data_IF_999177861709
#
_entry.id   IF_999177861709
#
_cell.length_a   1.000
_cell.length_b   1.000
_cell.length_c   1.000
_cell.angle_alpha   90.00
_cell.angle_beta   90.00
_cell.angle_gamma   90.00
#
_symmetry.space_group_name_H-M   'P 1'
#
loop_
_entity.id
_entity.type
_entity.pdbx_description
1 polymer ?
#
# COMPACT_ATOMS: atom_id res chain seq x y z
N UNK A 1 12.78 -40.65 14.96
CA UNK A 1 12.74 -39.90 13.43
C UNK A 1 11.34 -38.67 13.69
N UNK A 2 11.62 -37.22 14.36
CA UNK A 2 11.18 -36.49 14.59
C UNK A 2 10.80 -35.54 13.47
N UNK A 3 9.88 -35.55 12.65
CA UNK A 3 9.33 -34.39 11.31
C UNK A 3 9.72 -33.39 11.76
N UNK A 4 11.01 -32.51 11.48
CA UNK A 4 10.73 -31.15 11.42
C UNK A 4 9.54 -30.93 10.55
N UNK A 5 8.93 -30.51 11.48
CA UNK A 5 7.42 -29.01 10.60
C UNK A 5 8.55 -28.22 9.98
N UNK A 6 8.64 -27.79 8.90
CA UNK A 6 9.27 -26.58 8.20
C UNK A 6 8.06 -25.40 8.57
N UNK A 7 8.69 -24.32 8.80
CA UNK A 7 7.87 -22.92 9.28
C UNK A 7 6.96 -23.00 8.17
N UNK A 8 6.14 -22.87 8.24
CA UNK A 8 5.04 -22.04 7.00
C UNK A 8 5.72 -21.06 6.92
N UNK A 9 6.18 -20.75 5.72
CA UNK A 9 6.80 -19.22 5.20
C UNK A 9 4.90 -18.74 5.13
N UNK A 10 4.28 -17.75 5.87
CA UNK A 10 3.42 -16.86 5.82
C UNK A 10 4.08 -15.72 4.94
N UNK A 11 4.06 -15.96 3.82
CA UNK A 11 4.18 -15.38 2.28
C UNK A 11 2.82 -15.32 1.78
N UNK A 12 1.69 -14.41 2.29
CA UNK A 12 0.74 -13.77 1.60
C UNK A 12 0.77 -12.32 2.21
N UNK A 13 1.40 -11.40 1.53
CA UNK A 13 0.99 -10.14 1.49
C UNK A 13 -0.07 -10.10 0.15
N UNK A 14 -1.23 -9.99 0.61
CA UNK A 14 -1.85 -9.11 0.02
C UNK A 14 -2.15 -8.19 -0.39
N UNK A 15 -1.76 -7.47 -1.65
CA UNK A 15 -1.44 -6.15 -2.04
C UNK A 15 -2.65 -5.41 -2.10
N UNK A 16 -3.00 -5.25 -0.66
CA UNK A 16 -4.11 -3.86 -0.32
C UNK A 16 -3.62 -2.94 0.37
N UNK A 17 -2.70 -1.69 -0.36
CA UNK A 17 -2.94 -0.63 0.28
C UNK A 17 -1.98 -0.31 1.07
N UNK A 18 -1.07 -1.72 1.12
CA UNK A 18 -0.10 -0.82 1.82
C UNK A 18 1.18 -2.09 0.98
N UNK A 19 2.37 -1.66 0.98
CA UNK A 19 3.24 -2.49 0.75
C UNK A 19 3.73 -3.79 1.75
N UNK A 20 3.45 -5.47 0.99
CA UNK A 20 3.77 -6.09 1.52
C UNK A 20 4.58 -6.51 1.64
N UNK A 21 6.08 -5.67 2.75
CA UNK A 21 7.12 -5.24 3.13
C UNK A 21 7.44 -7.25 3.19
N UNK A 22 8.29 -7.57 2.05
CA UNK A 22 8.57 -9.19 2.07
C UNK A 22 9.09 -9.12 3.76
N UNK A 23 8.46 -10.53 4.34
CA UNK A 23 8.98 -11.14 5.76
C UNK A 23 9.96 -11.65 5.15
N UNK A 24 11.21 -11.75 5.26
CA UNK A 24 12.29 -12.39 4.98
C UNK A 24 12.26 -13.47 5.78
N UNK A 25 11.89 -14.22 5.10
CA UNK A 25 11.80 -15.84 5.80
C UNK A 25 13.64 -16.10 6.06
N UNK A 26 14.01 -17.04 7.13
CA UNK A 26 15.42 -16.58 7.14
C UNK A 26 15.56 -18.20 6.58
N UNK A 27 16.44 -17.22 5.28
CA UNK A 27 17.63 -18.43 4.99
C UNK A 27 18.58 -18.42 4.63
N UNK A 28 19.15 -19.37 5.21
CA UNK A 28 20.91 -19.22 4.96
C UNK A 28 21.72 -18.48 3.77
N UNK A 29 22.48 -17.43 3.95
CA UNK A 29 22.81 -16.52 2.87
C UNK A 29 21.34 -16.02 2.32
N UNK A 30 22.11 -14.68 1.94
CA UNK A 30 21.34 -13.42 1.56
C UNK A 30 20.09 -14.06 0.28
N UNK A 31 19.29 -13.62 0.37
CA UNK A 31 17.69 -14.04 -0.67
C UNK A 31 17.54 -13.38 -1.34
N UNK A 32 17.61 -12.98 -2.83
CA UNK A 32 17.11 -12.19 -3.93
C UNK A 32 15.66 -12.99 -4.48
N UNK A 33 14.50 -12.17 -4.28
CA UNK A 33 13.17 -12.39 -4.60
C UNK A 33 12.79 -11.55 -5.23
N UNK A 34 12.21 -11.88 -6.55
CA UNK A 34 10.84 -10.91 -7.52
C UNK A 34 9.54 -11.67 -7.12
N UNK A 35 8.90 -10.21 -7.32
CA UNK A 35 7.28 -11.07 -7.29
C UNK A 35 6.60 -9.80 -8.66
N UNK A 36 5.55 -10.12 -8.74
CA UNK A 36 4.97 -9.91 -9.71
C UNK A 36 3.22 -10.08 -9.66
N UNK A 37 2.55 -8.99 -10.31
CA UNK A 37 0.91 -8.79 -9.56
C UNK A 37 0.38 -8.31 -10.78
N UNK A 38 -1.05 -8.81 -11.14
CA UNK A 38 -1.75 -8.53 -11.83
C UNK A 38 -3.15 -8.16 -11.02
N UNK A 39 -3.80 -6.87 -11.39
CA UNK A 39 -4.82 -6.73 -10.30
C UNK A 39 -6.36 -6.09 -11.33
N UNK A 40 -7.13 -5.69 -11.00
CA UNK A 40 -8.39 -5.09 -11.88
C UNK A 40 -8.31 -3.33 -11.38
N UNK A 41 -7.83 -3.66 -10.29
CA UNK A 41 -7.70 -2.05 -9.51
C UNK A 41 -6.66 -1.95 -8.49
N UNK A 42 -5.78 -0.95 -8.69
CA UNK A 42 -4.59 -0.40 -7.66
C UNK A 42 -5.24 0.06 -6.14
N UNK A 43 -5.48 -0.49 -5.18
CA UNK A 43 -6.24 0.26 -3.95
C UNK A 43 -5.36 0.54 -3.26
N UNK A 44 -4.43 1.88 -2.96
CA UNK A 44 -3.75 1.85 -1.85
C UNK A 44 -4.73 2.94 -0.38
N UNK A 45 -4.88 2.00 0.41
CA UNK A 45 -5.14 2.88 1.70
C UNK A 45 -6.50 3.08 1.50
N UNK A 46 -6.85 2.61 0.74
CA UNK A 46 -8.78 2.16 0.53
C UNK A 46 -9.20 2.97 -0.98
N UNK A 47 -8.00 3.65 -1.18
CA UNK A 47 -8.58 4.73 -2.50
C UNK A 47 -7.54 4.03 -4.06
N UNK A 48 -8.21 3.92 -4.95
CA UNK A 48 -7.82 3.63 -6.30
C UNK A 48 -6.58 4.66 -6.79
N UNK A 49 -6.00 3.60 -7.25
CA UNK A 49 -4.67 4.60 -7.54
C UNK A 49 -4.50 4.21 -8.97
N UNK A 50 -5.07 3.68 -9.78
CA UNK A 50 -5.66 3.50 -11.52
C UNK A 50 -6.83 3.68 -11.72
N UNK A 51 -7.49 4.59 -10.99
CA UNK A 51 -9.17 5.11 -11.89
C UNK A 51 -9.92 4.20 -11.68
N UNK A 52 -9.64 3.24 -11.55
CA UNK A 52 -10.58 1.87 -11.34
C UNK A 52 -9.98 0.69 -12.37
N UNK A 53 -9.30 0.93 -12.99
CA UNK A 53 -8.51 0.21 -14.47
C UNK A 53 -7.42 -0.88 -13.57
N UNK A 54 -6.67 -1.55 -14.34
CA UNK A 54 -6.31 -2.47 -14.11
C UNK A 54 -4.51 -2.40 -13.83
N UNK A 55 -3.88 -2.61 -13.09
CA UNK A 55 -2.56 -2.34 -12.76
C UNK A 55 -1.33 -3.85 -12.87
N UNK A 56 -0.45 -3.47 -13.37
CA UNK A 56 0.45 -4.28 -13.62
C UNK A 56 1.93 -3.93 -12.29
N UNK A 57 2.10 -4.57 -11.71
CA UNK A 57 2.57 -4.50 -10.38
C UNK A 57 3.85 -5.15 -10.43
N UNK A 58 4.77 -5.29 -9.81
CA UNK A 58 5.94 -6.22 -9.76
C UNK A 58 7.37 -5.73 -8.86
N UNK A 59 8.41 -6.04 -7.98
CA UNK A 59 9.27 -5.75 -7.55
C UNK A 59 10.27 -6.68 -7.65
N UNK A 60 11.73 -6.35 -6.85
CA UNK A 60 12.97 -7.10 -6.81
C UNK A 60 13.28 -7.05 -5.11
N UNK A 61 13.56 -7.86 -4.48
CA UNK A 61 14.06 -8.13 -2.88
C UNK A 61 15.40 -8.47 -2.83
N UNK A 62 16.26 -8.32 -1.80
CA UNK A 62 17.53 -8.89 -1.51
C UNK A 62 17.46 -8.72 0.03
N UNK A 63 17.01 -9.59 0.72
CA UNK A 63 17.48 -9.86 2.63
C UNK A 63 18.21 -10.56 2.81
N UNK A 64 18.99 -10.04 3.65
CA UNK A 64 20.31 -10.39 4.21
C UNK A 64 19.95 -11.27 5.93
N UNK A 65 20.77 -12.51 5.58
CA UNK A 65 20.56 -13.31 6.74
C UNK A 65 20.57 -12.77 8.39
N UNK A 66 20.62 -11.39 8.81
CA UNK A 66 20.66 -10.86 10.09
C UNK A 66 19.67 -9.96 9.96
N UNK A 67 18.29 -10.26 9.48
CA UNK A 67 17.26 -9.11 9.36
C UNK A 67 17.26 -8.29 8.76
N UNK A 68 18.47 -7.47 7.82
CA UNK A 68 18.28 -6.19 6.68
C UNK A 68 17.81 -6.64 5.47
N UNK A 69 17.10 -5.81 4.84
CA UNK A 69 16.43 -5.63 3.20
C UNK A 69 16.65 -4.59 2.52
N UNK A 70 15.81 -4.89 1.53
CA UNK A 70 16.34 -3.86 0.65
C UNK A 70 15.65 -4.02 -0.49
N UNK A 71 14.49 -3.27 -1.19
CA UNK A 71 13.87 -3.66 -2.47
C UNK A 71 13.72 -2.36 -3.13
N UNK A 72 12.96 -2.87 -4.89
CA UNK A 72 12.21 -2.15 -5.13
C UNK A 72 10.96 -2.44 -6.00
N UNK A 73 9.72 -1.53 -6.26
CA UNK A 73 8.75 -2.08 -6.65
C UNK A 73 7.75 -1.28 -7.46
N UNK A 74 7.28 -1.39 -8.56
CA UNK A 74 6.42 -0.51 -10.30
C UNK A 74 5.19 -1.08 -9.87
N UNK A 75 4.86 0.01 -10.37
CA UNK A 75 3.24 0.10 -10.77
C UNK A 75 2.96 1.14 -11.32
N UNK A 76 1.87 0.65 -12.81
CA UNK A 76 1.57 1.53 -13.44
C UNK A 76 0.56 2.30 -12.22
N UNK A 77 0.25 3.84 -12.73
CA UNK A 77 -0.81 4.38 -12.03
C UNK A 77 -1.92 5.37 -12.76
N UNK A 78 -2.93 5.87 -12.74
CA UNK A 78 -3.71 6.90 -13.42
C UNK A 78 -4.41 7.80 -12.69
N UNK A 79 -4.64 8.89 -12.61
CA UNK A 79 -6.06 9.45 -11.80
C UNK A 79 -6.59 10.67 -12.85
N UNK A 80 -7.84 10.23 -13.04
CA UNK A 80 -8.45 10.63 -13.76
C UNK A 80 -8.78 12.06 -13.21
N UNK A 81 -8.24 13.31 -14.04
CA UNK A 81 -8.96 14.32 -13.46
C UNK A 81 -10.54 14.83 -14.40
N UNK A 82 -11.50 14.69 -13.79
CA UNK A 82 -12.70 15.59 -14.79
C UNK A 82 -12.19 16.83 -15.32
N UNK A 83 -12.56 17.12 -16.39
CA UNK A 83 -12.65 18.21 -17.23
C UNK A 83 -13.58 19.01 -16.61
N UNK A 84 -13.59 19.82 -15.08
CA UNK A 84 -14.63 20.29 -14.43
C UNK A 84 -15.20 21.38 -15.36
N UNK A 85 -14.57 21.62 -16.64
CA UNK A 85 -15.31 22.68 -17.22
C UNK A 85 -15.11 23.13 -18.85
N UNK A 86 -15.82 22.77 -19.66
CA UNK A 86 -15.47 22.00 -21.40
C UNK A 86 -15.86 23.53 -22.19
N UNK A 87 -15.61 24.45 -21.56
CA UNK A 87 -16.35 26.52 -21.32
C UNK A 87 -14.99 27.20 -21.36
N UNK A 88 -13.92 26.87 -20.54
CA UNK A 88 -12.73 27.41 -20.97
C UNK A 88 -11.31 26.46 -21.67
N UNK A 89 -11.24 27.57 -22.40
CA UNK A 89 -9.92 26.89 -23.35
C UNK A 89 -8.70 26.43 -22.73
N UNK A 90 -8.88 25.98 -21.40
CA UNK A 90 -7.62 25.38 -20.45
C UNK A 90 -7.01 23.94 -21.79
N UNK A 91 -5.74 24.06 -22.02
CA UNK A 91 -5.57 23.02 -22.50
C UNK A 91 -5.77 21.64 -21.78
N UNK A 92 -5.77 20.33 -22.46
CA UNK A 92 -6.28 19.22 -21.27
C UNK A 92 -4.54 19.08 -20.37
N UNK A 93 -5.58 19.22 -19.14
CA UNK A 93 -4.15 18.83 -18.25
C UNK A 93 -4.14 17.53 -18.46
N UNK A 94 -3.03 16.70 -18.92
CA UNK A 94 -2.45 15.34 -19.51
C UNK A 94 -2.41 14.93 -17.33
N UNK A 95 -3.03 14.33 -17.36
CA UNK A 95 -2.61 13.42 -15.70
C UNK A 95 -0.94 13.41 -15.56
N UNK A 96 0.04 13.80 -14.85
CA UNK A 96 1.02 13.95 -14.61
C UNK A 96 1.43 12.68 -14.37
N UNK A 97 1.05 12.13 -13.51
CA UNK A 97 1.35 10.14 -13.11
C UNK A 97 0.73 9.21 -14.25
N UNK A 98 1.87 8.38 -14.02
CA UNK A 98 1.47 7.22 -14.86
C UNK A 98 2.58 5.93 -14.72
N UNK A 99 3.22 6.41 -14.13
CA UNK A 99 4.06 4.86 -12.90
C UNK A 99 4.32 5.79 -11.24
N UNK A 100 4.29 4.82 -10.24
CA UNK A 100 4.90 4.51 -9.35
C UNK A 100 6.11 3.36 -9.03
N UNK A 101 7.24 4.25 -8.61
CA UNK A 101 8.42 3.37 -8.54
C UNK A 101 9.09 3.60 -7.12
N UNK A 102 8.80 2.73 -6.75
CA UNK A 102 9.44 2.98 -5.17
C UNK A 102 10.61 1.77 -4.19
N UNK A 103 10.95 2.66 -3.82
CA UNK A 103 12.56 2.13 -2.79
C UNK A 103 12.73 2.20 -1.44
N UNK A 104 12.80 0.92 -1.07
CA UNK A 104 12.63 0.81 0.44
C UNK A 104 13.57 -0.46 1.12
N UNK A 105 14.32 0.29 2.38
CA UNK A 105 14.74 -0.48 3.11
C UNK A 105 14.81 -0.56 4.69
N UNK A 106 15.17 -2.04 5.36
CA UNK A 106 14.38 -1.82 6.48
C UNK A 106 15.31 -2.79 7.16
N UNK A 107 14.90 -3.65 8.22
CA UNK A 107 14.75 -4.77 9.32
C UNK A 107 13.76 -5.01 10.03
N UNK A 108 13.82 -6.15 10.23
CA UNK A 108 12.90 -7.00 10.37
C UNK A 108 13.59 -8.36 11.22
N UNK A 109 12.51 -9.15 11.70
CA UNK A 109 13.01 -10.47 12.50
C UNK A 109 11.74 -10.60 13.32
N UNK A 110 11.89 -11.50 14.54
CA UNK A 110 11.05 -12.43 15.26
C UNK A 110 11.73 -12.02 16.50
N UNK A 111 11.12 -12.15 17.82
CA UNK A 111 11.13 -12.05 19.26
C UNK A 111 11.44 -13.61 19.59
N UNK A 112 11.96 -14.11 20.72
CA UNK A 112 12.08 -15.71 20.70
C UNK A 112 10.47 -16.19 21.58
N UNK A 113 9.45 -15.31 21.16
CA UNK A 113 8.10 -15.55 21.86
C UNK A 113 7.20 -15.16 20.63
N UNK A 114 7.93 -15.24 19.35
CA UNK A 114 6.58 -15.57 18.31
C UNK A 114 6.07 -14.01 17.87
N UNK A 115 6.42 -13.29 18.14
CA UNK A 115 6.36 -11.31 18.03
C UNK A 115 7.27 -10.84 16.92
N UNK A 116 6.40 -10.95 15.78
CA UNK A 116 7.62 -10.07 14.48
C UNK A 116 7.38 -8.55 14.79
N UNK A 117 8.50 -8.35 14.07
CA UNK A 117 8.45 -6.80 14.06
C UNK A 117 9.31 -6.60 12.67
N UNK A 118 8.55 -5.70 12.09
CA UNK A 118 9.58 -4.69 11.29
C UNK A 118 9.98 -3.10 11.22
N UNK A 119 11.02 -2.25 10.77
CA UNK A 119 11.46 -1.31 11.02
C UNK A 119 11.43 -0.46 9.58
N UNK A 120 11.28 0.45 9.14
CA UNK A 120 12.10 0.80 7.35
C UNK A 120 11.48 2.40 6.97
N UNK A 121 12.09 2.42 6.01
CA UNK A 121 12.11 3.53 4.95
C UNK A 121 11.43 3.20 3.55
N UNK A 122 10.17 4.00 3.65
CA UNK A 122 9.95 4.08 1.85
C UNK A 122 9.33 5.07 1.00
N UNK A 123 10.32 4.78 0.10
CA UNK A 123 10.02 6.49 -1.16
C UNK A 123 9.27 6.30 -1.99
N UNK A 124 8.37 6.80 -2.47
CA UNK A 124 7.35 6.91 -3.34
C UNK A 124 8.09 7.94 -4.67
N UNK A 125 8.26 7.03 -5.61
CA UNK A 125 8.77 8.02 -6.68
C UNK A 125 7.52 7.89 -7.53
N UNK A 126 7.39 9.07 -8.55
CA UNK A 126 6.49 9.67 -9.44
C UNK A 126 7.09 10.02 -10.85
N UNK A 127 5.95 10.13 -11.64
CA UNK A 127 6.97 11.13 -12.62
C UNK A 127 7.24 12.48 -12.27
N UNK A 128 8.42 12.87 -12.98
CA UNK A 128 9.23 13.81 -12.32
C UNK A 128 8.64 15.24 -13.00
N UNK A 129 6.90 15.08 -13.34
CA UNK A 129 6.35 16.09 -13.53
C UNK A 129 5.37 16.21 -12.83
N UNK A 130 5.26 14.82 -12.03
CA UNK A 130 3.88 15.51 -10.49
C UNK A 130 4.20 16.12 -9.32
N UNK A 131 5.84 16.24 -9.02
CA UNK A 131 6.43 17.13 -7.93
C UNK A 131 5.46 16.50 -6.37
N UNK A 132 5.01 15.28 -6.47
CA UNK A 132 4.55 14.51 -5.55
C UNK A 132 5.39 13.43 -4.93
N UNK A 133 6.69 13.17 -4.86
CA UNK A 133 8.01 12.49 -4.28
C UNK A 133 7.41 12.54 -2.68
N UNK A 134 7.50 11.58 -2.15
CA UNK A 134 7.44 11.22 -0.98
C UNK A 134 8.11 10.36 0.18
N UNK A 135 8.17 10.46 0.92
CA UNK A 135 8.86 9.19 2.02
C UNK A 135 8.54 8.93 3.47
N UNK A 136 8.36 7.99 3.86
CA UNK A 136 7.83 7.65 5.45
C UNK A 136 8.85 6.35 5.89
N UNK A 137 8.79 6.81 7.05
CA UNK A 137 9.37 6.06 8.05
C UNK A 137 8.14 4.98 8.93
N UNK A 138 8.33 3.90 8.72
CA UNK A 138 7.24 3.09 8.95
C UNK A 138 7.74 1.82 9.60
N UNK A 139 6.92 1.01 11.03
CA UNK A 139 6.71 0.21 11.63
C UNK A 139 5.73 -0.82 11.77
N UNK A 140 6.04 -1.92 11.75
CA UNK A 140 5.24 -2.99 12.72
C UNK A 140 5.59 -3.79 13.72
N UNK A 141 4.42 -4.39 13.88
CA UNK A 141 4.08 -5.61 15.08
C UNK A 141 3.33 -6.83 14.73
N UNK A 142 3.64 -7.81 14.57
CA UNK A 142 3.08 -9.00 14.55
C UNK A 142 2.80 -10.11 15.85
N UNK A 143 1.92 -10.27 15.72
CA UNK A 143 1.52 -12.04 16.61
C UNK A 143 0.57 -12.90 16.20
N UNK A 144 0.74 -13.83 16.06
CA UNK A 144 -0.54 -15.02 15.48
C UNK A 144 -1.18 -14.33 13.93
N UNK A 145 -2.18 -14.38 14.02
CA UNK A 145 -2.53 -13.56 12.90
C UNK A 145 -2.66 -12.10 12.97
N UNK A 146 -2.58 -11.59 14.18
CA UNK A 146 -2.85 -9.56 14.35
C UNK A 146 -1.60 -9.40 14.12
N UNK A 147 -1.65 -8.27 13.03
CA UNK A 147 -0.66 -7.05 13.14
C UNK A 147 -0.98 -5.43 13.27
N UNK A 148 -0.19 -4.68 13.65
CA UNK A 148 -0.66 -3.37 13.85
C UNK A 148 0.44 -2.98 13.03
N UNK A 149 0.66 -1.86 12.36
CA UNK A 149 1.20 -0.66 11.13
C UNK A 149 1.68 0.52 11.51
N UNK A 150 2.24 1.18 11.65
CA UNK A 150 2.18 3.01 11.61
C UNK A 150 3.60 3.38 10.33
N UNK A 151 2.68 4.24 9.53
CA UNK A 151 3.33 4.66 8.53
C UNK A 151 3.62 6.24 8.92
N UNK A 152 4.53 6.92 8.73
CA UNK A 152 4.45 8.36 9.00
C UNK A 152 5.39 9.39 8.08
N UNK A 153 4.91 10.28 7.55
CA UNK A 153 5.24 10.86 6.78
C UNK A 153 6.73 11.40 7.08
N UNK A 154 7.94 11.31 6.33
CA UNK A 154 9.42 11.84 6.65
C UNK A 154 9.78 13.30 5.64
N UNK A 155 9.19 12.92 4.54
CA UNK A 155 9.68 14.24 3.57
C UNK A 155 8.63 13.94 2.53
N UNK A 156 8.31 15.23 1.81
CA UNK A 156 7.68 15.14 0.42
C UNK A 156 8.81 16.18 -0.19
N UNK A 157 8.19 16.41 -1.45
CA UNK A 157 8.48 17.31 -2.66
C UNK A 157 7.65 18.33 -2.79
N UNK A 158 6.46 18.00 -2.25
CA UNK A 158 5.29 18.19 -2.97
C UNK A 158 5.30 20.00 -1.94
N UNK A 159 4.93 20.77 -2.56
CA UNK A 159 4.54 22.25 -1.83
C UNK A 159 3.53 22.82 -1.07
N UNK A 160 3.63 22.94 0.27
CA UNK A 160 3.16 23.60 1.21
C UNK A 160 1.89 24.32 0.70
N UNK A 161 0.52 24.24 0.48
CA UNK A 161 -0.31 25.22 0.51
C UNK A 161 -0.72 26.41 2.02
N UNK A 162 -1.81 27.21 1.32
CA UNK A 162 -2.08 27.83 2.75
C UNK A 162 -2.80 27.02 4.00
N UNK A 163 -1.86 27.07 4.91
CA UNK A 163 -2.48 26.36 6.23
C UNK A 163 -1.97 24.76 6.59
N UNK A 164 -1.34 24.47 5.76
CA UNK A 164 -0.84 22.91 5.42
C UNK A 164 0.36 22.69 5.70
N UNK A 165 0.77 21.46 6.53
CA UNK A 165 2.24 21.30 7.10
C UNK A 165 2.52 20.15 6.71
N UNK A 166 3.56 19.37 5.49
CA UNK A 166 3.88 18.64 5.09
C UNK A 166 5.35 17.76 6.48
N UNK A 167 5.66 18.57 7.47
CA UNK A 167 6.65 18.25 8.33
C UNK A 167 6.16 17.02 8.50
N UNK A 168 7.56 16.54 9.35
CA UNK A 168 8.26 14.92 9.42
C UNK A 168 6.86 14.52 10.71
N UNK A 169 6.21 13.72 10.37
CA UNK A 169 5.31 13.38 11.41
C UNK A 169 3.50 13.86 11.60
N UNK A 170 3.61 15.04 10.69
CA UNK A 170 2.28 15.67 10.40
C UNK A 170 1.52 14.64 9.53
N UNK A 171 1.50 13.28 8.88
CA UNK A 171 0.83 12.87 8.27
C UNK A 171 0.64 11.41 8.51
N UNK A 172 -0.31 10.55 8.82
CA UNK A 172 0.34 9.14 9.54
C UNK A 172 -0.81 8.36 8.94
N UNK A 173 -0.17 7.00 8.88
CA UNK A 173 -1.00 5.87 8.55
C UNK A 173 -1.18 5.03 9.60
N UNK A 174 -2.03 4.18 10.34
CA UNK A 174 -2.53 3.36 10.93
C UNK A 174 -2.94 2.48 10.60
N UNK A 175 -2.21 1.02 10.53
CA UNK A 175 -3.14 -0.07 10.46
C UNK A 175 -3.21 -1.06 10.85
N UNK A 176 -4.21 -1.84 11.00
CA UNK A 176 -4.88 -3.16 11.98
C UNK A 176 -5.00 -4.53 11.31
N UNK A 177 -4.29 -5.21 11.15
CA UNK A 177 -4.89 -6.27 10.23
C UNK A 177 -5.23 -8.13 10.84
N UNK A 178 -6.29 -8.95 10.80
CA UNK A 178 -6.01 -9.91 11.04
C UNK A 178 -6.67 -11.18 10.30
N UNK A 179 -5.82 -11.74 9.99
CA UNK A 179 -5.38 -13.41 9.47
C UNK A 179 -5.93 -14.40 9.56
N UNK A 180 -6.93 -15.02 9.26
CA UNK A 180 -7.21 -16.09 9.75
C UNK A 180 -7.26 -17.57 8.42
N UNK A 181 -6.23 -18.57 8.72
CA UNK A 181 -5.49 -19.58 8.26
C UNK A 181 -7.02 -20.60 8.42
N UNK A 182 -7.73 -20.40 6.90
CA UNK A 182 -9.14 -21.61 7.18
C UNK A 182 -8.37 -23.40 6.46
N UNK A 183 -7.06 -23.63 6.18
CA UNK A 183 -6.53 -24.65 5.56
C UNK A 183 -6.47 -24.62 4.36
N UNK A 184 -6.24 -25.42 3.77
CA UNK A 184 -6.25 -25.69 2.36
C UNK A 184 -5.22 -24.45 1.44
N UNK A 185 -4.56 -23.75 2.26
CA UNK A 185 -4.44 -22.51 1.57
C UNK A 185 -5.04 -21.51 1.05
N UNK A 186 -6.12 -21.37 1.76
CA UNK A 186 -7.20 -20.77 2.16
C UNK A 186 -6.97 -19.47 3.12
N UNK A 187 -7.00 -18.20 3.16
CA UNK A 187 -6.99 -17.03 4.38
C UNK A 187 -7.38 -16.03 4.21
N UNK A 188 -8.01 -15.52 5.11
CA UNK A 188 -9.19 -14.21 4.80
C UNK A 188 -8.62 -13.77 6.24
N UNK A 189 -8.83 -12.35 5.36
CA UNK A 189 -7.74 -11.06 6.26
C UNK A 189 -9.03 -10.13 6.32
N UNK A 190 -8.96 -9.45 7.42
CA UNK A 190 -9.93 -8.02 8.03
C UNK A 190 -8.83 -7.42 8.11
N UNK A 191 -8.71 -6.25 7.43
CA UNK A 191 -8.60 -4.80 7.66
C UNK A 191 -8.89 -3.65 8.04
N UNK A 192 -8.38 -2.77 8.73
CA UNK A 192 -8.86 -1.40 9.13
C UNK A 192 -7.61 -0.42 8.91
N UNK A 193 -7.79 0.85 7.95
CA UNK A 193 -6.68 1.68 8.24
C UNK A 193 -7.54 3.16 8.53
N UNK A 194 -6.59 4.38 9.08
CA UNK A 194 -6.91 5.48 9.15
C UNK A 194 -5.45 6.32 8.80
N UNK A 195 -6.12 7.20 7.68
CA UNK A 195 -5.06 8.04 7.54
C UNK A 195 -5.40 9.46 7.50
N UNK A 196 -4.43 9.88 8.08
CA UNK A 196 -4.17 11.76 9.11
C UNK A 196 -3.72 12.60 8.53
N UNK A 197 -3.42 13.71 8.50
CA UNK A 197 -2.50 14.60 7.89
C UNK A 197 -3.30 15.56 6.86
N UNK A 198 -2.80 16.84 6.81
CA UNK A 198 -2.52 17.98 5.38
C UNK A 198 -1.94 17.01 4.59
N UNK A 199 -0.83 16.55 4.32
CA UNK A 199 -0.23 15.80 3.00
C UNK A 199 -1.56 14.63 2.86
N UNK A 200 -2.19 14.00 3.25
CA UNK A 200 -3.08 12.87 2.83
C UNK A 200 -3.99 13.78 1.88
N UNK A 201 -4.81 14.77 2.55
CA UNK A 201 -5.58 15.75 1.86
C UNK A 201 -4.83 16.45 0.35
N UNK A 202 -3.92 16.82 0.52
CA UNK A 202 -3.19 17.55 -0.72
C UNK A 202 -2.40 16.17 -1.74
N UNK A 203 -2.63 15.08 -1.52
CA UNK A 203 -1.82 13.67 -2.34
C UNK A 203 -2.67 12.97 -2.85
N UNK A 204 -4.38 13.14 -1.97
CA UNK A 204 -4.93 11.76 -2.03
C UNK A 204 -6.41 12.95 -2.32
N UNK A 205 -6.74 13.73 -2.14
CA UNK A 205 -7.71 14.96 -1.99
C UNK A 205 -9.06 14.20 -1.45
N UNK A 206 -8.92 13.35 0.04
CA UNK A 206 -9.35 12.49 0.81
C UNK A 206 -9.95 13.50 1.97
N UNK A 207 -9.46 14.80 1.99
CA UNK A 207 -9.83 15.19 3.54
C UNK A 207 -8.86 15.02 4.43
N UNK A 208 -8.47 15.85 5.38
CA UNK A 208 -7.30 15.57 6.38
C UNK A 208 -7.68 14.58 6.88
N UNK A 209 -8.09 13.10 7.06
CA UNK A 209 -8.57 12.18 7.55
C UNK A 209 -9.69 11.44 7.03
N UNK A 210 -9.43 10.07 6.89
CA UNK A 210 -10.46 9.09 6.68
C UNK A 210 -10.22 7.36 7.19
N UNK A 211 -11.00 7.09 7.51
CA UNK A 211 -10.70 5.47 7.30
C UNK A 211 -11.17 4.33 6.49
N UNK A 212 -10.26 3.34 6.73
CA UNK A 212 -10.55 2.88 4.83
C UNK A 212 -10.76 0.76 5.94
N UNK A 213 -11.38 -0.03 5.30
CA UNK A 213 -11.62 -1.27 5.72
C UNK A 213 -11.99 -2.25 4.05
N UNK A 214 -11.26 -3.23 4.73
CA UNK A 214 -11.42 -4.27 3.56
C UNK A 214 -11.45 -5.70 4.28
N UNK A 215 -11.88 -6.55 3.44
CA UNK A 215 -12.20 -8.14 3.66
C UNK A 215 -11.80 -9.04 2.80
N UNK A 216 -10.48 -9.61 2.20
CA UNK A 216 -9.96 -10.61 1.78
C UNK A 216 -10.07 -12.14 2.01
N UNK A 217 -9.95 -12.70 0.72
CA UNK A 217 -10.25 -14.18 1.24
C UNK A 217 -9.20 -14.10 -0.48
N UNK A 218 -8.19 -15.04 0.15
CA UNK A 218 -7.04 -15.69 -0.62
C UNK A 218 -6.69 -17.03 -0.98
N UNK A 219 -6.58 -17.58 -1.87
CA UNK A 219 -6.11 -18.88 -2.00
C UNK A 219 -5.01 -19.08 -3.11
N UNK A 220 -3.89 -19.59 -2.73
CA UNK A 220 -2.76 -19.28 -3.51
C UNK A 220 -2.31 -17.91 -4.09
N UNK A 221 -2.26 -18.34 -5.45
CA UNK A 221 -2.20 -16.68 -6.39
C UNK A 221 -2.99 -15.71 -6.84
N UNK A 222 -4.40 -16.37 -6.52
CA UNK A 222 -5.37 -15.28 -6.02
C UNK A 222 -5.99 -14.54 -4.74
N UNK A 223 -6.09 -13.78 -5.30
CA UNK A 223 -6.90 -12.66 -3.73
C UNK A 223 -8.28 -12.05 -4.63
N UNK A 224 -9.06 -12.14 -3.73
CA UNK A 224 -10.44 -11.34 -3.86
C UNK A 224 -10.80 -10.81 -2.99
N UNK A 225 -11.05 -9.21 -2.80
CA UNK A 225 -11.26 -8.34 -1.77
C UNK A 225 -12.36 -7.49 -2.21
N UNK A 226 -12.72 -6.97 -1.19
CA UNK A 226 -13.96 -6.06 -0.90
C UNK A 226 -13.30 -5.25 -0.45
N UNK A 227 -13.21 -3.94 -0.48
CA UNK A 227 -12.64 -2.53 0.19
C UNK A 227 -13.62 -1.56 0.42
N UNK A 228 -13.36 -0.62 1.08
CA UNK A 228 -14.23 0.70 1.08
C UNK A 228 -13.72 1.66 1.88
N UNK A 229 -14.07 2.53 2.25
CA UNK A 229 -13.94 4.16 2.76
C UNK A 229 -15.01 4.37 3.89
N UNK A 230 -14.69 5.86 4.24
CA UNK A 230 -15.58 6.46 4.68
C UNK A 230 -15.81 7.88 4.38
N UNK A 231 -14.52 7.97 3.33
CA UNK A 231 -15.01 9.48 2.73
C UNK A 231 -16.10 9.82 2.64
N UNK A 232 -16.51 10.92 2.96
CA UNK A 232 -17.92 11.37 2.48
C UNK A 232 -18.09 12.48 1.50
N UNK A 233 -18.61 12.29 0.12
CA UNK A 233 -19.02 13.30 -0.53
C UNK A 233 -19.22 14.63 -0.45
N UNK A 234 -19.97 14.78 0.97
CA UNK A 234 -20.48 16.28 1.71
C UNK A 234 -19.07 17.13 1.96
N UNK A 235 -18.02 16.57 2.07
CA UNK A 235 -16.61 16.64 2.50
C UNK A 235 -15.93 17.98 2.04
N UNK A 236 -16.23 19.33 1.59
CA UNK A 236 -14.66 19.98 0.60
C UNK A 236 -13.90 20.06 0.44
N UNK A 237 -13.56 19.80 1.22
CA UNK A 237 -12.02 18.95 1.27
C UNK A 237 -11.64 17.92 0.35
N UNK A 238 -12.70 16.75 0.56
CA UNK A 238 -12.63 15.97 -0.26
C UNK A 238 -12.78 15.54 -1.69
N UNK A 239 -12.38 17.12 -2.29
CA UNK A 239 -13.06 16.91 -3.79
C UNK A 239 -12.03 15.95 -5.01
N UNK A 240 -10.74 15.09 -4.83
CA UNK A 240 -10.70 14.08 -5.57
C UNK A 240 -10.89 13.03 -4.93
N UNK A 241 -11.01 12.55 -3.79
CA UNK A 241 -11.73 11.36 -3.49
C UNK A 241 -13.64 11.10 -3.89
N UNK A 242 -13.94 12.51 -3.55
CA UNK A 242 -15.55 12.03 -3.92
C UNK A 242 -15.63 12.39 -5.18
N UNK A 243 -14.93 12.41 -6.18
CA UNK A 243 -15.25 12.17 -7.84
C UNK A 243 -15.42 11.28 -8.13
N UNK A 244 -16.92 11.47 -8.84
CA UNK A 244 -17.91 9.89 -9.17
C UNK A 244 -16.96 9.03 -10.27
N UNK A 245 -15.91 9.69 -10.97
CA UNK A 245 -15.37 8.62 -11.86
C UNK A 245 -14.44 7.72 -11.14
N UNK A 246 -14.11 8.52 -9.71
CA UNK A 246 -12.83 7.08 -9.36
C UNK A 246 -13.87 6.49 -8.33
N UNK A 247 -14.99 6.19 -7.89
CA UNK A 247 -16.11 5.71 -7.02
C UNK A 247 -15.24 5.94 -5.89
N UNK A 248 -14.45 6.41 -5.48
CA UNK A 248 -14.06 6.37 -3.97
C UNK A 248 -14.92 6.15 -2.64
N UNK A 249 -15.66 6.41 -2.40
CA UNK A 249 -16.88 6.59 -1.57
C UNK A 249 -17.94 5.27 -1.94
N UNK A 250 -17.85 4.29 -2.79
CA UNK A 250 -18.03 3.44 -3.41
C UNK A 250 -17.41 1.84 -2.77
N UNK A 251 -17.97 1.01 -2.34
CA UNK A 251 -17.61 -0.55 -2.33
C UNK A 251 -17.23 -0.73 -3.30
N UNK A 252 -15.63 -1.35 -3.28
CA UNK A 252 -14.90 -2.27 -4.09
C UNK A 252 -14.86 -3.56 -4.68
N UNK A 253 -14.50 -3.83 -5.58
CA UNK A 253 -13.86 -5.61 -5.74
C UNK A 253 -12.89 -5.41 -6.69
N UNK A 254 -11.79 -6.01 -5.86
CA UNK A 254 -10.72 -6.39 -6.34
C UNK A 254 -9.90 -7.80 -6.47
N UNK A 255 -9.97 -8.01 -7.91
CA UNK A 255 -9.29 -9.69 -7.91
C UNK A 255 -8.04 -9.27 -8.13
N UNK A 256 -6.85 -9.81 -7.61
CA UNK A 256 -5.81 -10.01 -8.30
C UNK A 256 -4.55 -11.60 -8.26
N UNK A 257 -4.43 -11.38 -9.19
CA UNK A 257 -3.11 -13.09 -9.49
C UNK A 257 -1.60 -12.36 -9.19
N UNK A 258 -0.98 -12.57 -8.15
CA UNK A 258 0.44 -12.64 -7.75
C UNK A 258 1.09 -13.81 -7.64
N UNK A 259 2.24 -13.89 -8.20
CA UNK A 259 3.37 -14.76 -8.08
C UNK A 259 4.79 -14.24 -7.70
N UNK A 260 5.41 -14.87 -6.55
CA UNK A 260 6.82 -15.35 -6.18
C UNK A 260 7.58 -15.36 -7.44
N UNK A 261 8.56 -15.20 -7.00
CA UNK A 261 9.75 -15.98 -7.93
C UNK A 261 11.18 -15.76 -7.06
N UNK A 262 11.68 -17.15 -6.78
CA UNK A 262 12.84 -17.08 -6.19
C UNK A 262 14.68 -17.12 -7.07
N UNK A 263 15.31 -15.99 -7.48
CA UNK A 263 15.97 -15.64 -8.26
C UNK A 263 17.84 -16.24 -7.74
#
# INVERSE_FOLDING_TARGET
MIKKLSPIALATSLAIGGMAVPMAASATGGDLSANITVTNNYIWRGLTQTSNETAFQGGIDYAWENGFYVGTWLSNVSYEQDDVDSTSAQEDVQDPFSYEHDLYFGYSGEFGNGVSYDIGYLYYNYDSQANFDFGEVYGSIGIGGFSVSLNVLANTEADEGPGQDFGFGEATYLSLDYTLGLGNDLELTFHFGNHDGDFNNAFNGAGDSYNDYSVSLAKGPFAFTVSDTDVDEGDPDAAFATNPALNNQDVRFVISYSMDIDL
#
